data_IF_007121341972
#
_entry.id   IF_007121341972
#
_cell.length_a   1.000
_cell.length_b   1.000
_cell.length_c   1.000
_cell.angle_alpha   90.00
_cell.angle_beta   90.00
_cell.angle_gamma   90.00
#
_symmetry.space_group_name_H-M   'P 1'
#
loop_
_entity.id
_entity.type
_entity.pdbx_description
1 polymer ?
#
# COMPACT_ATOMS: atom_id res chain seq x y z
N UNK A 1 15.58 -9.21 -2.42
CA UNK A 1 16.15 -8.21 -3.23
C UNK A 1 15.68 -7.03 -2.87
N UNK A 2 14.45 -6.34 -1.98
CA UNK A 2 13.96 -5.57 -1.59
C UNK A 2 14.53 -4.95 -0.63
N UNK A 3 14.94 -5.68 0.52
CA UNK A 3 15.98 -5.54 1.72
C UNK A 3 17.18 -4.97 1.06
N UNK A 4 17.59 -5.36 -0.05
CA UNK A 4 18.91 -4.53 -0.66
C UNK A 4 18.49 -3.34 -1.62
N UNK A 5 17.41 -3.39 -1.83
CA UNK A 5 17.16 -1.86 -2.20
C UNK A 5 16.44 -1.09 -1.46
N UNK A 6 16.05 -1.14 0.21
CA UNK A 6 16.48 -0.23 1.30
C UNK A 6 17.23 -0.23 1.39
N UNK A 7 18.46 -0.84 1.83
CA UNK A 7 19.92 -0.66 2.35
C UNK A 7 20.43 0.22 1.41
N UNK A 8 19.91 0.63 -0.01
CA UNK A 8 20.45 1.56 -0.78
C UNK A 8 19.76 2.84 -0.79
N UNK A 9 18.64 2.80 0.13
CA UNK A 9 17.57 3.95 -0.15
C UNK A 9 16.63 4.26 -1.27
N UNK A 10 16.58 3.24 -1.79
CA UNK A 10 15.89 3.14 -2.88
C UNK A 10 14.17 3.28 -3.09
N UNK A 11 13.69 3.70 -4.08
CA UNK A 11 12.14 3.58 -3.90
C UNK A 11 11.62 2.92 -4.81
N UNK A 12 10.55 2.12 -4.70
CA UNK A 12 9.93 1.19 -5.12
C UNK A 12 8.39 1.17 -4.83
N UNK A 13 7.45 0.98 -5.18
CA UNK A 13 7.77 0.75 -6.57
C UNK A 13 7.43 2.31 -7.44
N UNK A 14 8.37 2.40 -8.53
CA UNK A 14 8.64 3.64 -8.78
C UNK A 14 7.43 4.45 -10.02
N UNK A 15 6.86 3.30 -10.76
CA UNK A 15 5.79 3.79 -11.76
C UNK A 15 4.50 2.73 -11.40
N UNK A 16 4.48 1.40 -11.22
CA UNK A 16 3.55 0.49 -11.29
C UNK A 16 2.74 0.36 -9.95
N UNK A 17 2.91 1.28 -9.19
CA UNK A 17 1.80 1.09 -8.11
C UNK A 17 1.80 0.13 -7.12
N UNK A 18 1.39 0.27 -5.93
CA UNK A 18 1.75 -0.73 -5.00
C UNK A 18 1.16 -2.16 -5.25
N UNK A 19 0.04 -2.10 -5.57
CA UNK A 19 -1.27 -3.40 -6.11
C UNK A 19 -1.44 -3.82 -4.60
N UNK A 20 -1.29 -5.48 -5.34
CA UNK A 20 -1.22 -6.30 -3.93
C UNK A 20 0.23 -7.02 -3.66
N UNK A 21 1.07 -6.18 -4.54
CA UNK A 21 2.69 -6.82 -4.55
C UNK A 21 3.46 -6.71 -3.61
N UNK A 22 3.53 -4.94 -3.40
CA UNK A 22 4.13 -4.15 -2.68
C UNK A 22 3.51 -3.57 -1.40
N UNK A 23 3.83 -3.08 -0.17
CA UNK A 23 3.31 -2.88 1.03
C UNK A 23 2.92 -1.04 0.86
N UNK A 24 2.33 -0.75 0.94
CA UNK A 24 2.00 0.87 0.70
C UNK A 24 2.87 1.17 2.04
N UNK A 25 3.58 2.50 1.80
CA UNK A 25 3.83 3.34 2.60
C UNK A 25 2.75 3.73 3.59
N UNK A 26 3.39 4.17 4.90
CA UNK A 26 2.13 4.87 5.65
C UNK A 26 1.22 6.34 5.07
N UNK A 27 2.02 7.31 4.27
CA UNK A 27 1.38 8.32 3.54
C UNK A 27 0.47 8.05 2.91
N UNK A 28 0.90 7.25 1.98
CA UNK A 28 -0.13 5.87 0.86
C UNK A 28 -1.32 5.32 1.50
N UNK A 29 -1.00 4.42 2.29
CA UNK A 29 -1.75 3.93 3.33
C UNK A 29 -3.13 4.79 4.05
N UNK A 30 -2.82 6.21 4.57
CA UNK A 30 -3.25 7.18 4.94
C UNK A 30 -4.40 7.88 4.02
N UNK A 31 -3.50 7.87 2.79
CA UNK A 31 -4.13 8.39 1.66
C UNK A 31 -5.53 7.69 1.58
N UNK A 32 -5.33 5.79 1.36
CA UNK A 32 -6.40 5.17 1.17
C UNK A 32 -7.63 5.31 1.46
N UNK A 33 -6.91 5.34 3.17
CA UNK A 33 -8.19 5.43 4.59
C UNK A 33 -9.12 6.17 3.83
N UNK A 34 -8.68 7.63 3.85
CA UNK A 34 -9.02 8.65 3.70
C UNK A 34 -10.20 8.96 2.55
N UNK A 35 -9.71 8.58 1.49
CA UNK A 35 -10.62 8.32 0.10
C UNK A 35 -11.84 7.56 0.26
N UNK A 36 -11.43 6.22 0.89
CA UNK A 36 -12.33 4.71 1.21
C UNK A 36 -12.39 5.02 2.45
N UNK A 37 -13.26 4.96 3.41
CA UNK A 37 -13.34 4.69 4.92
C UNK A 37 -13.67 3.48 4.85
N UNK A 38 -14.61 2.82 4.49
CA UNK A 38 -15.03 1.67 3.95
C UNK A 38 -14.50 0.59 3.85
N UNK A 39 -13.45 0.37 2.99
CA UNK A 39 -12.83 -0.70 2.57
C UNK A 39 -14.34 -0.86 1.33
N UNK A 40 -14.42 -0.64 0.57
CA UNK A 40 -14.91 -1.36 -0.75
C UNK A 40 -14.66 -1.49 -1.73
N UNK A 41 -13.63 -0.05 -2.36
CA UNK A 41 -12.86 0.19 -3.30
C UNK A 41 -11.83 -0.32 -3.60
N UNK A 42 -11.83 -1.12 -4.41
CA UNK A 42 -10.42 -2.39 -4.18
C UNK A 42 -9.64 -2.07 -2.84
N UNK A 43 -9.87 -3.54 -2.20
CA UNK A 43 -10.10 -3.77 -1.19
C UNK A 43 -8.34 -4.55 -0.78
N UNK A 44 -7.70 -4.16 0.16
CA UNK A 44 -6.26 -4.82 0.47
C UNK A 44 -5.28 -3.79 -0.51
N UNK A 45 -4.81 -2.99 -1.19
CA UNK A 45 -4.27 -2.41 -2.18
C UNK A 45 -2.95 -2.19 -1.28
N UNK A 46 -1.70 -2.57 -1.47
CA UNK A 46 -0.80 -2.28 -0.64
C UNK A 46 -0.48 -2.86 0.48
N UNK A 47 -0.64 -4.33 0.03
CA UNK A 47 -1.35 -5.57 1.43
C UNK A 47 -1.44 -4.77 2.65
N UNK A 48 -2.87 -3.79 2.65
CA UNK A 48 -4.01 -3.72 3.50
C UNK A 48 -4.83 -4.59 4.00
N UNK A 49 -5.98 -4.48 4.78
CA UNK A 49 -6.51 -5.00 5.32
C UNK A 49 -7.61 -4.86 4.08
N UNK A 50 -8.61 -6.67 3.77
CA UNK A 50 -9.25 -6.78 2.98
C UNK A 50 -10.53 -6.94 3.07
N UNK A 51 -10.75 -6.55 4.66
CA UNK A 51 -12.14 -6.40 5.12
C UNK A 51 -12.76 -5.07 5.51
N UNK A 52 -14.12 -5.35 5.00
CA UNK A 52 -14.95 -3.26 5.19
C UNK A 52 -14.20 -3.34 6.72
N UNK A 53 -14.39 -1.90 6.52
CA UNK A 53 -13.97 -1.00 7.28
C UNK A 53 -12.29 -1.00 8.42
N UNK A 54 -11.80 -1.74 7.28
CA UNK A 54 -10.33 -2.10 7.62
C UNK A 54 -9.77 -2.83 8.92
N UNK A 55 -10.91 -3.29 8.91
CA UNK A 55 -10.79 -4.42 10.26
C UNK A 55 -10.20 -5.78 10.23
#
# INVERSE_FOLDING_TARGET
>A
MLELLDKRGAQYPAEHNVGHLYEAKPTLRNFYQKLDPTNSFNPGLGKTSKKKNWQ
#
